data_IF_028811665249
#
_entry.id   IF_028811665249
#
_cell.length_a   1.000
_cell.length_b   1.000
_cell.length_c   1.000
_cell.angle_alpha   90.00
_cell.angle_beta   90.00
_cell.angle_gamma   90.00
#
_symmetry.space_group_name_H-M   'P 1'
#
loop_
_entity.id
_entity.type
_entity.pdbx_description
1 polymer ?
#
# COMPACT_ATOMS: atom_id res chain seq x y z
N UNK A 1 -5.27 -15.31 0.46
CA UNK A 1 -4.01 -15.19 -0.37
C UNK A 1 -4.45 -13.85 -1.27
N UNK A 2 -3.94 -12.50 -1.26
CA UNK A 2 -3.86 -11.57 -1.90
C UNK A 2 -2.98 -11.62 -2.85
N UNK A 3 -3.87 -11.29 -4.04
CA UNK A 3 -3.14 -10.99 -5.78
C UNK A 3 -2.88 -9.34 -5.66
N UNK A 4 -2.15 -8.75 -5.22
CA UNK A 4 -2.54 -7.09 -6.02
C UNK A 4 -1.29 -6.26 -7.06
N UNK A 5 -1.58 -5.32 -7.84
CA UNK A 5 -0.84 -4.76 -8.27
C UNK A 5 -0.91 -3.37 -8.09
N UNK A 6 0.28 -2.60 -8.23
CA UNK A 6 -0.21 -1.44 -7.49
C UNK A 6 0.57 -0.15 -8.73
N UNK A 7 0.00 0.75 -8.65
CA UNK A 7 0.82 1.64 -10.03
C UNK A 7 0.52 3.50 -9.41
N UNK A 8 1.61 3.67 -10.61
CA UNK A 8 1.78 4.98 -10.22
C UNK A 8 0.22 5.80 -10.79
N UNK A 9 0.12 7.42 -10.24
CA UNK A 9 -1.27 7.88 -10.89
C UNK A 9 -0.73 9.28 -11.35
N UNK A 10 -0.73 9.11 -12.80
CA UNK A 10 -0.44 9.97 -13.84
C UNK A 10 -1.35 11.31 -13.88
N UNK A 11 -2.61 11.48 -13.31
CA UNK A 11 -3.49 12.14 -12.76
C UNK A 11 -4.47 11.88 -12.23
N UNK A 12 -4.87 12.32 -10.56
CA UNK A 12 -6.43 12.54 -10.46
C UNK A 12 -7.42 12.11 -10.79
N UNK A 13 -7.74 11.38 -10.64
CA UNK A 13 -9.77 11.17 -10.99
C UNK A 13 -10.75 12.24 -10.93
N UNK A 14 -11.43 12.66 -12.04
CA UNK A 14 -11.96 13.59 -11.98
C UNK A 14 -13.02 13.54 -11.54
N UNK A 15 -13.67 14.90 -9.89
CA UNK A 15 -14.95 14.27 -8.92
C UNK A 15 -14.40 12.79 -7.91
N UNK A 16 -13.29 13.15 -7.67
CA UNK A 16 -12.81 12.46 -6.34
C UNK A 16 -13.30 12.41 -5.05
N UNK A 17 -14.23 13.59 -5.03
CA UNK A 17 -14.76 14.09 -3.94
C UNK A 17 -16.40 12.86 -4.27
N UNK A 18 -16.71 12.55 -4.61
CA UNK A 18 -18.12 11.58 -5.01
C UNK A 18 -17.69 9.93 -4.60
N UNK A 19 -16.33 9.82 -4.68
CA UNK A 19 -16.19 8.20 -3.82
C UNK A 19 -16.28 8.23 -2.85
N UNK A 20 -16.15 6.96 -2.03
CA UNK A 20 -16.37 6.36 -0.90
C UNK A 20 -14.54 6.45 -0.69
N UNK A 21 -14.12 6.43 0.69
CA UNK A 21 -13.00 6.94 1.40
C UNK A 21 -12.92 6.15 2.67
N UNK A 22 -11.84 6.25 2.76
CA UNK A 22 -11.37 5.30 4.06
C UNK A 22 -10.10 6.42 4.47
N UNK A 23 -10.28 6.28 5.72
CA UNK A 23 -9.00 7.14 6.79
C UNK A 23 -8.30 5.99 7.30
N UNK A 24 -7.13 6.40 6.68
CA UNK A 24 -6.35 5.24 7.72
C UNK A 24 -4.84 5.60 8.24
N UNK A 25 -4.85 5.33 9.35
CA UNK A 25 -3.43 4.83 10.09
C UNK A 25 -3.17 3.92 9.97
N UNK A 26 -1.51 3.56 9.74
CA UNK A 26 -1.30 2.16 10.09
C UNK A 26 0.43 2.60 10.22
N UNK A 27 0.84 1.34 11.61
CA UNK A 27 2.00 1.60 11.94
C UNK A 27 2.66 0.33 12.33
N UNK A 28 3.92 0.14 11.89
CA UNK A 28 5.27 -1.13 12.30
C UNK A 28 5.23 -1.73 13.70
N UNK A 29 4.84 -2.27 13.53
CA UNK A 29 5.48 -3.43 15.07
C UNK A 29 7.04 -3.74 15.04
N UNK A 30 7.00 -4.73 13.82
CA UNK A 30 8.04 -5.50 13.45
C UNK A 30 7.81 -5.52 11.54
N UNK A 31 8.84 -5.14 11.09
CA UNK A 31 8.82 -5.08 9.54
C UNK A 31 9.65 -6.40 9.04
N UNK A 32 10.45 -7.57 9.96
CA UNK A 32 10.47 -8.94 9.68
C UNK A 32 10.32 -9.86 10.77
N UNK A 33 9.35 -10.41 11.06
CA UNK A 33 7.99 -10.31 9.87
C UNK A 33 7.25 -9.01 9.79
N UNK A 34 6.65 -8.93 9.25
CA UNK A 34 5.42 -8.12 9.19
C UNK A 34 4.70 -7.75 10.17
N UNK A 35 4.68 -7.09 10.94
CA UNK A 35 3.59 -7.56 11.92
C UNK A 35 2.96 -5.52 11.83
N UNK A 36 2.03 -4.92 11.61
CA UNK A 36 1.60 -3.38 11.81
C UNK A 36 -0.04 -3.87 12.33
N UNK A 37 -0.16 -2.35 13.19
CA UNK A 37 -1.76 -2.33 13.38
C UNK A 37 -1.98 -1.01 12.32
N UNK A 38 -2.98 -1.63 12.32
CA UNK A 38 -4.51 -0.46 11.62
C UNK A 38 -5.57 0.46 11.94
N UNK A 39 -5.75 1.44 11.28
CA UNK A 39 -7.24 1.55 12.08
C UNK A 39 -7.53 2.69 10.54
N UNK A 40 -9.07 1.88 10.35
CA UNK A 40 -9.68 2.57 8.97
C UNK A 40 -11.18 3.35 9.47
N UNK A 41 -10.81 4.07 9.49
CA UNK A 41 -12.29 4.90 9.98
C UNK A 41 -11.98 4.90 11.74
N UNK A 42 -13.37 3.88 12.14
CA UNK A 42 -13.38 3.50 13.54
C UNK A 42 -13.28 1.97 13.49
N UNK A 43 -12.21 1.24 12.84
CA UNK A 43 -12.22 -0.01 12.70
C UNK A 43 -10.37 -0.17 13.25
N UNK A 44 -10.15 -1.30 14.42
CA UNK A 44 -9.01 -1.11 14.59
C UNK A 44 -8.09 -2.80 14.62
N UNK A 45 -7.15 -2.91 13.45
CA UNK A 45 -6.80 -4.19 13.49
C UNK A 45 -5.38 -4.31 13.31
N UNK A 46 -5.12 -5.51 13.80
CA UNK A 46 -3.46 -6.03 13.63
C UNK A 46 -3.55 -7.27 13.14
N UNK A 47 -2.34 -7.10 11.69
CA UNK A 47 -1.90 -7.36 10.53
C UNK A 47 -0.33 -8.09 10.68
N UNK A 48 -0.64 -9.69 10.21
CA UNK A 48 0.22 -10.19 10.30
C UNK A 48 0.55 -10.61 8.32
N UNK A 49 1.51 -10.10 8.36
CA UNK A 49 2.09 -10.41 6.13
C UNK A 49 2.78 -11.01 6.02
N UNK A 50 3.26 -11.96 4.81
CA UNK A 50 4.29 -12.70 5.25
C UNK A 50 4.13 -13.32 3.76
N UNK A 51 5.31 -12.94 2.69
CA UNK A 51 5.79 -13.24 1.74
C UNK A 51 6.25 -14.75 1.23
N UNK A 52 5.49 -15.74 1.27
CA UNK A 52 5.76 -17.34 1.11
C UNK A 52 6.67 -17.23 -0.27
N UNK A 53 7.65 -17.80 0.17
CA UNK A 53 8.90 -18.31 -1.48
C UNK A 53 8.51 -19.18 -1.73
N UNK A 54 8.68 -18.98 -3.25
CA UNK A 54 7.99 -19.62 -4.09
C UNK A 54 6.68 -19.42 -4.73
N UNK A 55 6.46 -18.46 -4.73
CA UNK A 55 5.10 -17.64 -5.08
C UNK A 55 5.30 -16.71 -5.99
N UNK A 56 6.72 -16.60 -6.37
CA UNK A 56 7.12 -14.94 -7.19
C UNK A 56 6.71 -15.17 -8.53
N UNK A 57 5.41 -14.76 -8.77
CA UNK A 57 5.09 -14.69 -10.10
C UNK A 57 5.64 -13.02 -10.42
N UNK A 58 5.84 -13.14 -11.97
CA UNK A 58 6.55 -11.42 -12.57
C UNK A 58 5.39 -10.79 -12.22
N UNK A 59 3.92 -10.85 -12.09
CA UNK A 59 2.96 -10.06 -13.14
C UNK A 59 2.48 -9.44 -11.87
N UNK A 60 2.71 -9.83 -10.46
CA UNK A 60 2.14 -9.48 -9.31
C UNK A 60 2.11 -9.73 -8.20
N UNK A 61 1.83 -9.21 -6.59
CA UNK A 61 2.40 -9.62 -5.84
C UNK A 61 1.38 -10.52 -5.00
N UNK A 62 1.76 -11.51 -4.95
CA UNK A 62 0.97 -12.94 -3.28
C UNK A 62 1.47 -12.46 -2.02
N UNK A 63 0.41 -12.62 -0.91
CA UNK A 63 0.87 -12.26 0.31
C UNK A 63 -0.26 -13.21 1.37
N UNK A 64 0.33 -13.56 1.74
CA UNK A 64 -0.38 -14.35 2.96
C UNK A 64 -0.60 -13.46 3.77
N UNK A 65 -2.15 -12.77 4.22
CA UNK A 65 -1.97 -12.34 5.71
C UNK A 65 -3.22 -12.80 6.54
N UNK A 66 -2.80 -12.37 7.52
CA UNK A 66 -3.95 -12.54 8.85
C UNK A 66 -4.36 -11.50 9.63
N UNK A 67 -5.34 -11.28 9.60
CA UNK A 67 -6.32 -9.79 10.50
C UNK A 67 -6.92 -10.04 11.64
N UNK A 68 -6.22 -9.60 12.53
CA UNK A 68 -7.30 -9.87 14.04
C UNK A 68 -7.74 -8.29 14.66
N UNK A 69 -9.21 -8.33 15.09
CA UNK A 69 -9.69 -6.87 15.36
C UNK A 69 -8.85 -6.81 16.61
N UNK A 70 -8.75 -5.33 16.57
CA UNK A 70 -8.41 -4.92 18.19
C UNK A 70 -9.56 -3.94 19.09
N UNK A 71 -9.12 -3.67 19.99
CA UNK A 71 -10.08 -2.69 20.69
C UNK A 71 -8.98 -1.49 20.25
N UNK A 72 -10.33 -0.18 20.44
CA UNK A 72 -9.33 1.36 20.57
C UNK A 72 -8.54 1.20 21.40
N UNK A 73 -8.53 0.56 22.99
CA UNK A 73 -7.31 0.65 23.69
C UNK A 73 -6.06 0.16 23.08
N UNK A 74 -6.33 -1.57 23.12
CA UNK A 74 -5.15 -1.99 22.71
C UNK A 74 -4.64 -0.93 21.73
N UNK A 75 -5.11 -0.83 20.73
CA UNK A 75 -4.80 -0.09 19.29
C UNK A 75 -3.83 1.17 19.89
N UNK A 76 -4.37 1.79 20.95
CA UNK A 76 -3.49 2.96 21.55
C UNK A 76 -2.04 2.62 22.13
N UNK A 77 -2.46 1.63 22.74
CA UNK A 77 -1.29 0.58 23.85
C UNK A 77 -0.12 0.44 22.27
N UNK A 78 -0.40 -0.15 21.10
CA UNK A 78 0.27 -1.00 20.77
C UNK A 78 0.90 0.38 19.72
N UNK A 79 0.20 1.68 19.33
CA UNK A 79 0.46 2.68 18.73
C UNK A 79 1.51 3.14 19.53
N UNK A 80 1.62 3.11 20.63
CA UNK A 80 2.97 3.51 21.43
C UNK A 80 4.41 2.51 21.06
N UNK A 81 4.20 1.74 20.52
CA UNK A 81 5.30 0.47 20.14
C UNK A 81 5.91 0.55 18.68
N UNK A 82 5.30 1.32 18.02
CA UNK A 82 5.79 1.46 16.79
C UNK A 82 7.31 1.28 16.56
N UNK A 83 8.00 1.01 15.69
CA UNK A 83 9.42 1.38 15.35
C UNK A 83 9.57 2.34 14.61
N UNK A 84 8.38 2.99 13.50
CA UNK A 84 9.00 4.19 12.42
C UNK A 84 7.93 5.21 12.89
N UNK A 85 7.57 5.92 11.66
CA UNK A 85 6.69 6.83 11.45
C UNK A 85 5.39 6.03 11.34
N UNK A 86 4.18 6.45 11.93
CA UNK A 86 2.89 6.50 11.67
C UNK A 86 2.79 6.98 10.02
N UNK A 87 2.34 5.78 9.01
CA UNK A 87 1.38 6.17 7.56
C UNK A 87 0.36 6.50 7.94
N UNK A 88 -0.03 8.03 7.14
CA UNK A 88 -1.29 8.29 7.23
C UNK A 88 -1.89 8.49 5.97
N UNK A 89 -2.93 8.01 5.69
CA UNK A 89 -3.51 8.09 3.78
C UNK A 89 -5.02 7.97 3.67
N UNK A 90 -5.88 9.08 2.96
CA UNK A 90 -6.80 8.58 2.73
C UNK A 90 -6.78 7.63 1.49
N UNK A 91 -7.86 6.59 1.39
CA UNK A 91 -7.81 5.44 0.54
C UNK A 91 -9.38 5.42 -0.19
N UNK A 92 -9.28 5.97 -1.66
CA UNK A 92 -10.59 6.07 -2.39
C UNK A 92 -10.89 5.02 -2.59
N UNK A 93 -12.31 4.33 -2.71
CA UNK A 93 -12.74 3.16 -3.67
C UNK A 93 -13.29 3.86 -4.79
N UNK A 94 -12.10 3.29 -6.02
CA UNK A 94 -13.00 3.72 -7.08
C UNK A 94 -13.26 2.69 -8.32
N UNK A 95 -14.62 1.96 -8.40
CA UNK A 95 -14.85 1.55 -9.08
C UNK A 95 -14.46 1.23 -10.75
N UNK A 96 -14.09 0.56 -11.14
CA UNK A 96 -14.33 0.15 -12.75
C UNK A 96 -14.56 -0.49 -13.42
N UNK A 97 -14.34 -1.15 -14.51
CA UNK A 97 -14.83 -1.53 -15.35
C UNK A 97 -14.20 -3.23 -14.93
N UNK A 98 -15.19 -4.11 -15.71
CA UNK A 98 -15.19 -6.08 -14.84
C UNK A 98 -15.35 -5.82 -13.40
N UNK A 99 -15.92 -4.84 -12.57
CA UNK A 99 -16.20 -5.27 -11.57
C UNK A 99 -15.04 -5.33 -10.22
N UNK A 100 -13.93 -4.70 -11.03
CA UNK A 100 -12.67 -4.31 -9.77
C UNK A 100 -12.72 -3.38 -9.52
N UNK A 101 -12.08 -2.60 -8.15
CA UNK A 101 -11.85 -1.59 -7.53
C UNK A 101 -10.38 -1.25 -7.70
N UNK A 102 -10.17 0.18 -7.96
CA UNK A 102 -9.05 0.68 -7.82
C UNK A 102 -9.11 1.68 -6.46
N UNK A 103 -8.20 0.98 -5.54
CA UNK A 103 -8.17 1.73 -4.16
C UNK A 103 -6.67 2.72 -3.99
N UNK A 104 -6.85 3.70 -4.00
CA UNK A 104 -6.38 5.28 -4.40
C UNK A 104 -6.12 5.95 -3.59
N UNK A 105 -5.00 5.43 -2.96
CA UNK A 105 -4.09 6.08 -1.93
C UNK A 105 -3.35 7.64 -2.03
N UNK A 106 -4.01 8.55 -1.21
CA UNK A 106 -3.32 9.57 -1.14
C UNK A 106 -3.05 9.84 0.17
N UNK A 107 -1.46 10.00 0.19
CA UNK A 107 -1.04 10.01 1.88
C UNK A 107 -0.99 11.52 2.30
N UNK A 108 -0.55 11.48 3.69
CA UNK A 108 -1.05 12.58 4.64
C UNK A 108 0.00 12.82 5.46
N UNK A 109 0.83 13.98 5.70
CA UNK A 109 1.80 14.12 7.10
C UNK A 109 3.13 13.83 6.68
N UNK A 110 3.98 12.83 6.92
CA UNK A 110 5.11 12.94 6.50
C UNK A 110 5.43 12.06 4.89
N UNK A 111 4.68 11.85 4.47
CA UNK A 111 4.43 11.54 2.77
C UNK A 111 3.49 12.45 1.79
N UNK A 112 3.46 13.48 2.47
CA UNK A 112 2.52 14.31 2.12
C UNK A 112 2.56 14.92 0.46
N UNK A 113 2.14 14.64 -0.44
CA UNK A 113 2.12 14.97 -1.78
C UNK A 113 2.64 13.49 -2.53
N UNK A 114 2.39 12.48 -1.97
CA UNK A 114 2.88 10.91 -2.68
C UNK A 114 1.16 10.65 -2.71
N UNK A 115 1.03 9.64 -4.02
CA UNK A 115 -0.47 9.10 -4.01
C UNK A 115 -0.04 7.88 -5.24
N UNK A 116 -0.36 6.71 -4.84
CA UNK A 116 -0.48 6.01 -5.92
C UNK A 116 -1.68 5.06 -5.59
N UNK A 117 -1.85 4.03 -6.69
CA UNK A 117 -2.67 3.27 -6.69
C UNK A 117 -2.71 1.45 -6.46
N UNK A 118 -3.66 0.52 -6.30
CA UNK A 118 -3.55 -0.44 -5.74
C UNK A 118 -4.84 -1.26 -6.41
N UNK A 119 -4.92 -2.49 -7.06
CA UNK A 119 -5.74 -3.10 -7.51
C UNK A 119 -5.83 -4.52 -6.99
N UNK A 120 -7.24 -5.34 -6.36
CA UNK A 120 -6.63 -6.76 -5.96
C UNK A 120 -7.30 -7.19 -6.89
N UNK A 121 -6.97 -8.72 -7.37
CA UNK A 121 -7.73 -9.52 -8.57
C UNK A 121 -7.86 -10.92 -7.77
N UNK A 122 -8.86 -11.60 -8.45
CA UNK A 122 -9.45 -12.83 -7.96
C UNK A 122 -8.46 -14.17 -8.18
N UNK A 123 -7.30 -13.48 -9.40
CA UNK A 123 -6.38 -14.57 -9.72
C UNK A 123 -4.99 -14.24 -10.53
N UNK A 124 -4.58 -14.32 -11.03
CA UNK A 124 -2.97 -14.23 -11.09
C UNK A 124 -3.47 -14.05 -12.60
N UNK A 125 -4.49 -14.73 -13.50
CA UNK A 125 -4.92 -14.10 -15.19
C UNK A 125 -5.54 -13.11 -15.35
N UNK A 126 -6.65 -12.78 -13.77
CA UNK A 126 -6.88 -11.54 -14.30
C UNK A 126 -6.03 -10.39 -14.13
N UNK A 127 -4.85 -10.55 -13.39
CA UNK A 127 -4.07 -9.49 -13.22
C UNK A 127 -2.76 -9.50 -14.48
N UNK A 128 -2.38 -10.29 -14.78
CA UNK A 128 -1.91 -9.93 -15.86
C UNK A 128 -2.55 -9.50 -17.19
N UNK A 129 -3.95 -9.80 -17.21
CA UNK A 129 -4.69 -9.39 -18.46
C UNK A 129 -5.13 -8.14 -18.21
N UNK A 130 -5.18 -7.54 -16.88
CA UNK A 130 -5.69 -6.70 -16.70
C UNK A 130 -5.56 -4.90 -17.83
N UNK A 131 -5.97 -4.29 -17.99
CA UNK A 131 -6.07 -3.35 -18.74
C UNK A 131 -6.42 -2.12 -18.36
N UNK A 132 -5.37 -1.29 -17.39
CA UNK A 132 -5.38 -0.48 -16.63
C UNK A 132 -6.05 1.23 -17.09
N UNK A 133 -7.02 1.36 -16.33
CA UNK A 133 -7.60 2.79 -16.53
C UNK A 133 -6.42 3.70 -17.03
N UNK A 134 -6.29 4.91 -17.94
CA UNK A 134 -5.87 6.07 -18.82
C UNK A 134 -5.19 7.21 -17.76
N UNK A 135 -5.30 6.85 -16.83
CA UNK A 135 -5.28 7.97 -15.63
C UNK A 135 -4.27 7.07 -14.33
N UNK A 136 -3.96 5.79 -14.58
CA UNK A 136 -2.77 4.66 -13.91
C UNK A 136 -1.65 4.72 -14.79
N UNK A 137 -0.64 5.35 -14.48
CA UNK A 137 0.90 5.02 -15.14
C UNK A 137 1.13 3.75 -14.74
N UNK A 138 2.97 3.87 -15.09
CA UNK A 138 3.67 2.66 -14.80
C UNK A 138 3.18 1.66 -13.63
N UNK A 139 4.06 0.41 -13.74
CA UNK A 139 3.53 -0.40 -12.89
C UNK A 139 4.85 -0.16 -11.37
N UNK A 140 4.22 -0.10 -10.56
CA UNK A 140 5.29 -0.22 -9.29
C UNK A 140 5.24 -1.11 -8.19
N UNK A 141 5.14 -2.75 -9.08
CA UNK A 141 4.53 -3.53 -8.04
C UNK A 141 6.20 -3.98 -7.30
N UNK A 142 7.02 -4.44 -7.96
CA UNK A 142 8.75 -4.07 -7.92
C UNK A 142 9.59 -3.06 -7.26
N UNK A 143 9.10 -2.09 -7.54
CA UNK A 143 9.44 -0.50 -6.91
C UNK A 143 9.68 -0.66 -5.64
N UNK A 144 10.45 -1.07 -4.69
CA UNK A 144 10.51 -1.27 -3.12
C UNK A 144 10.43 0.09 -2.91
N UNK A 145 10.92 1.14 -3.01
CA UNK A 145 10.15 2.54 -2.86
C UNK A 145 9.16 2.34 -2.25
N UNK A 146 7.83 2.18 -3.10
CA UNK A 146 6.52 2.09 -2.74
C UNK A 146 6.17 0.78 -1.52
N UNK A 147 6.91 -0.19 -1.25
CA UNK A 147 6.34 -0.91 0.28
C UNK A 147 6.73 0.22 1.55
N UNK A 148 4.96 0.07 2.00
CA UNK A 148 4.63 0.58 3.36
C UNK A 148 5.68 0.83 4.10
N UNK A 149 6.18 -0.58 4.26
CA UNK A 149 7.42 -1.10 5.11
C UNK A 149 8.65 0.00 4.82
N UNK A 150 8.94 0.19 3.59
CA UNK A 150 9.90 1.14 3.47
C UNK A 150 9.27 2.79 3.45
N UNK A 151 8.21 3.22 3.60
CA UNK A 151 7.65 4.52 3.38
C UNK A 151 7.59 4.87 5.01
N UNK A 152 6.92 3.67 5.75
CA UNK A 152 7.16 4.48 7.41
C UNK A 152 8.77 4.90 7.94
N UNK A 153 9.89 4.67 7.09
CA UNK A 153 10.59 5.19 7.27
C UNK A 153 10.88 6.67 7.07
N UNK A 154 10.09 6.92 6.34
CA UNK A 154 10.24 8.50 5.25
C UNK A 154 10.07 9.50 6.59
N UNK A 155 11.16 10.17 7.50
CA UNK A 155 10.78 11.25 7.49
C UNK A 155 9.99 12.50 6.90
N UNK A 156 9.94 12.98 5.91
CA UNK A 156 9.62 13.67 4.70
C UNK A 156 9.79 13.12 3.34
N UNK A 157 8.38 12.98 2.70
CA UNK A 157 7.98 13.16 1.06
C UNK A 157 9.04 13.92 0.14
N UNK A 158 10.38 13.71 -0.49
CA UNK A 158 11.13 14.24 -1.68
C UNK A 158 10.49 13.65 -3.18
N UNK A 159 10.93 14.44 -4.07
CA UNK A 159 10.92 13.66 -5.23
C UNK A 159 11.71 12.45 -5.53
N UNK A 160 12.74 12.05 -4.61
CA UNK A 160 12.84 10.14 -4.63
C UNK A 160 11.87 9.38 -4.63
N UNK A 161 10.78 9.52 -4.37
CA UNK A 161 9.63 8.89 -3.94
C UNK A 161 8.79 9.19 -4.59
N UNK A 162 8.50 9.93 -5.55
CA UNK A 162 7.91 10.55 -7.30
C UNK A 162 7.78 8.86 -7.64
N UNK A 163 6.20 8.60 -7.65
CA UNK A 163 6.07 7.35 -8.28
C UNK A 163 6.40 7.98 -9.80
N UNK A 164 6.49 8.56 -10.53
CA UNK A 164 6.50 9.10 -11.62
C UNK A 164 7.80 9.41 -12.16
N UNK A 165 8.52 9.34 -11.24
CA UNK A 165 9.96 9.65 -11.76
C UNK A 165 10.76 7.41 -11.81
N UNK A 166 11.65 7.79 -12.63
CA UNK A 166 12.73 6.81 -13.31
C UNK A 166 13.60 6.27 -12.30
N UNK A 167 14.26 6.96 -11.14
CA UNK A 167 14.67 6.59 -9.95
C UNK A 167 14.44 4.81 -9.61
N UNK A 168 15.06 3.73 -9.76
CA UNK A 168 14.86 2.84 -8.87
C UNK A 168 15.81 3.00 -7.35
N UNK A 169 15.51 2.24 -6.26
CA UNK A 169 16.11 2.32 -5.21
C UNK A 169 17.52 0.82 -5.75
N UNK A 170 18.22 1.26 -5.64
CA UNK A 170 19.48 0.04 -6.44
C UNK A 170 19.43 -0.54 -4.84
N UNK A 171 19.56 -1.72 -5.60
CA UNK A 171 19.25 -2.68 -3.89
C UNK A 171 20.77 -2.63 -3.15
N UNK A 172 20.42 -2.18 -2.25
CA UNK A 172 21.45 -2.34 -1.18
C UNK A 172 21.62 -4.21 -0.72
N UNK A 173 22.69 -4.60 -1.68
CA UNK A 173 23.71 -5.93 -1.08
C UNK A 173 23.57 -6.08 0.63
N UNK A 174 22.62 -6.30 1.02
CA UNK A 174 22.66 -7.16 2.39
C UNK A 174 23.84 -8.17 2.18
N UNK A 175 25.27 -7.82 2.50
CA UNK A 175 26.18 -9.08 2.93
C UNK A 175 25.90 -9.52 4.51
N UNK A 176 25.47 -10.76 4.37
CA UNK A 176 24.75 -11.41 5.38
C UNK A 176 24.27 -11.27 6.73
#
# INVERSE_FOLDING_TARGET
MEIERKFAVLRMPKNLENYEYEKIEQGYLCIKPTVRIRKANNEYTLNYKWKQKGLEEKDAIQNIEYTMPLTEENYNILLGKIENFLIKKDRYIIPINNGLIVELDVFHGNLEGLGFAEVEFPDIETARTFIKPDWLGKDLCFDKRFDNTVLSKVEKYTSEYDPNSEKKMEEEHEER
#
